data_IF_891977688196
#
_entry.id   IF_891977688196
#
_cell.length_a   1.000
_cell.length_b   1.000
_cell.length_c   1.000
_cell.angle_alpha   90.00
_cell.angle_beta   90.00
_cell.angle_gamma   90.00
#
_symmetry.space_group_name_H-M   'P 1'
#
loop_
_entity.id
_entity.type
_entity.pdbx_description
1 polymer ?
#
# COMPACT_ATOMS: atom_id res chain seq x y z
N UNK A 1 -18.34 -14.01 9.45
CA UNK A 1 -17.28 -13.33 9.61
C UNK A 1 -16.00 -13.80 10.12
N UNK A 2 -15.27 -14.64 9.71
CA UNK A 2 -13.91 -14.67 10.03
C UNK A 2 -12.88 -13.87 10.04
N UNK A 3 -12.61 -12.98 10.98
CA UNK A 3 -11.84 -12.32 11.64
C UNK A 3 -10.80 -12.23 11.37
N UNK A 4 -9.59 -11.04 11.03
CA UNK A 4 -8.18 -11.20 10.62
C UNK A 4 -7.43 -12.20 11.62
N UNK A 5 -7.97 -11.99 13.08
CA UNK A 5 -7.55 -12.37 14.56
C UNK A 5 -7.71 -14.01 14.06
N UNK A 6 -8.81 -14.79 13.99
CA UNK A 6 -9.44 -15.68 13.49
C UNK A 6 -7.91 -16.82 12.18
N UNK A 7 -8.24 -15.95 11.24
CA UNK A 7 -7.55 -16.29 10.18
C UNK A 7 -5.90 -16.24 10.26
N UNK A 8 -4.98 -15.78 11.08
CA UNK A 8 -3.93 -15.47 11.65
C UNK A 8 -3.25 -16.32 12.80
N UNK A 9 -4.33 -16.78 13.54
CA UNK A 9 -4.51 -17.53 14.29
C UNK A 9 -3.52 -16.97 15.66
N UNK A 10 -4.30 -17.16 16.96
CA UNK A 10 -3.89 -16.11 18.05
C UNK A 10 -2.87 -16.62 19.10
N UNK A 11 -2.41 -18.14 19.01
CA UNK A 11 -1.18 -18.62 19.31
C UNK A 11 -0.11 -17.85 19.08
N UNK A 12 0.43 -16.74 19.86
CA UNK A 12 1.92 -16.77 19.60
C UNK A 12 1.71 -15.05 18.95
N UNK A 13 1.21 -14.47 18.64
CA UNK A 13 0.86 -13.48 18.18
C UNK A 13 1.83 -12.16 18.70
N UNK A 14 3.33 -12.21 18.04
CA UNK A 14 4.32 -10.97 18.97
C UNK A 14 3.98 -9.83 17.68
N UNK A 15 3.43 -8.93 18.16
CA UNK A 15 3.65 -7.48 17.44
C UNK A 15 5.42 -7.12 17.58
N UNK A 16 6.16 -7.58 16.36
CA UNK A 16 7.14 -7.28 15.79
C UNK A 16 7.33 -5.55 15.59
N UNK A 17 7.59 -4.73 16.43
CA UNK A 17 8.09 -3.64 16.54
C UNK A 17 6.83 -2.14 16.40
N UNK A 18 7.70 -1.08 16.83
CA UNK A 18 6.49 0.09 17.36
C UNK A 18 5.92 0.39 16.08
N UNK A 19 4.21 -0.19 16.36
CA UNK A 19 3.55 0.23 15.09
C UNK A 19 3.24 1.60 15.05
N UNK A 20 3.67 2.40 13.52
CA UNK A 20 3.39 3.73 13.61
C UNK A 20 1.69 3.99 14.13
N UNK A 21 1.39 4.96 14.82
CA UNK A 21 -0.29 5.20 14.69
C UNK A 21 -0.64 5.60 13.71
N UNK A 22 -1.75 5.71 13.13
CA UNK A 22 -2.48 6.48 11.84
C UNK A 22 -2.30 7.33 11.95
N UNK A 23 -1.87 8.75 12.88
CA UNK A 23 -1.56 9.70 12.92
C UNK A 23 -0.20 10.03 12.32
N UNK A 24 1.11 9.05 13.03
CA UNK A 24 2.19 9.83 12.86
C UNK A 24 2.59 9.01 11.47
N UNK A 25 1.96 8.24 10.55
CA UNK A 25 2.27 7.98 9.76
C UNK A 25 1.55 8.31 8.39
N UNK A 26 0.49 9.26 8.63
CA UNK A 26 -0.53 10.35 7.92
C UNK A 26 1.20 11.44 8.09
N UNK A 27 1.47 12.06 8.98
CA UNK A 27 1.91 13.03 9.34
C UNK A 27 3.07 13.13 8.69
N UNK A 28 3.90 12.14 8.64
CA UNK A 28 5.31 11.61 8.04
C UNK A 28 4.90 11.41 6.46
N UNK A 29 3.97 10.97 6.12
CA UNK A 29 3.54 10.72 4.42
C UNK A 29 3.48 12.26 4.07
N UNK A 30 2.97 13.20 4.62
CA UNK A 30 2.97 14.58 4.17
C UNK A 30 3.60 15.32 4.04
N UNK A 31 4.52 15.23 5.44
CA UNK A 31 6.26 15.77 5.38
C UNK A 31 6.74 15.69 4.15
N UNK A 32 7.05 14.25 4.00
CA UNK A 32 7.72 14.17 3.01
C UNK A 32 7.41 14.61 1.34
N UNK A 33 6.22 14.26 1.07
CA UNK A 33 5.38 14.98 0.09
C UNK A 33 5.12 16.45 -0.51
N UNK A 34 5.34 17.44 1.03
CA UNK A 34 4.98 18.46 0.56
C UNK A 34 6.51 19.16 0.39
N UNK A 35 7.14 18.73 0.77
CA UNK A 35 9.11 18.60 1.41
C UNK A 35 9.48 18.12 -0.58
N UNK A 36 8.78 17.45 -0.94
CA UNK A 36 9.14 16.43 -2.28
C UNK A 36 9.21 17.68 -3.34
N UNK A 37 10.50 17.66 -4.31
CA UNK A 37 10.71 18.43 -5.44
C UNK A 37 10.82 18.03 -6.64
N UNK A 38 10.09 18.02 -7.48
CA UNK A 38 10.62 17.41 -8.90
C UNK A 38 12.02 17.61 -9.73
N UNK A 39 12.34 18.74 -8.87
CA UNK A 39 13.77 19.02 -9.24
C UNK A 39 14.97 18.50 -8.54
N UNK A 40 14.66 17.67 -6.98
CA UNK A 40 15.44 17.31 -6.10
C UNK A 40 15.97 16.08 -6.82
N UNK A 41 17.59 16.55 -7.03
CA UNK A 41 18.32 15.31 -7.18
C UNK A 41 18.69 14.35 -6.35
N UNK A 42 18.27 14.13 -5.09
CA UNK A 42 18.29 13.40 -3.81
C UNK A 42 17.30 13.27 -3.19
N UNK A 43 16.02 12.84 -3.61
CA UNK A 43 14.94 12.79 -2.36
C UNK A 43 14.80 11.14 -2.08
N UNK A 44 15.13 11.38 -0.76
CA UNK A 44 14.65 10.00 0.06
C UNK A 44 13.42 9.57 0.53
N UNK A 45 12.81 8.76 -0.75
CA UNK A 45 11.58 8.49 -0.08
C UNK A 45 11.71 7.43 1.27
N UNK A 46 10.67 7.45 2.41
CA UNK A 46 10.77 6.65 3.46
C UNK A 46 9.85 5.74 3.25
N UNK A 47 10.32 4.27 3.58
CA UNK A 47 9.87 3.42 3.15
C UNK A 47 8.66 3.09 4.95
N UNK A 48 7.72 3.17 5.08
CA UNK A 48 7.32 2.48 6.41
C UNK A 48 6.52 1.17 6.48
N UNK A 49 6.27 0.84 7.82
CA UNK A 49 6.13 -0.72 8.16
C UNK A 49 4.45 -0.15 9.31
N UNK A 50 3.64 0.21 9.24
CA UNK A 50 2.38 0.46 9.78
C UNK A 50 1.92 -1.09 10.58
N UNK A 51 1.87 -2.00 9.94
CA UNK A 51 1.63 -3.11 10.48
C UNK A 51 2.42 -4.33 10.20
N UNK A 52 2.82 -5.10 11.21
CA UNK A 52 3.98 -5.98 10.48
C UNK A 52 3.94 -6.69 12.08
N UNK A 53 3.54 -8.28 11.96
CA UNK A 53 3.52 -9.17 12.86
C UNK A 53 3.88 -10.61 12.71
N UNK A 54 4.76 -11.30 13.23
CA UNK A 54 5.03 -12.52 13.47
C UNK A 54 4.93 -13.73 13.96
N UNK A 55 3.93 -14.84 13.69
CA UNK A 55 3.95 -16.05 14.81
C UNK A 55 3.54 -16.95 13.57
N UNK A 56 2.52 -17.97 13.71
CA UNK A 56 2.38 -18.96 12.90
C UNK A 56 1.94 -18.75 11.31
N UNK A 57 2.00 -17.52 11.45
CA UNK A 57 1.77 -16.50 9.59
C UNK A 57 2.16 -15.37 9.67
N UNK A 58 3.25 -14.61 8.53
CA UNK A 58 3.90 -13.21 9.08
C UNK A 58 2.86 -12.23 8.19
N UNK A 59 2.75 -11.60 8.72
CA UNK A 59 2.02 -10.46 8.52
C UNK A 59 3.07 -8.88 7.93
N UNK A 60 2.94 -8.50 7.00
CA UNK A 60 3.91 -6.79 6.94
C UNK A 60 2.93 -6.26 5.58
N UNK A 61 2.97 -4.98 6.48
CA UNK A 61 2.67 -4.07 5.15
C UNK A 61 3.67 -2.79 5.13
N UNK A 62 3.45 -2.33 4.39
CA UNK A 62 4.37 -0.92 3.73
C UNK A 62 3.49 -0.27 2.79
N UNK A 63 3.93 0.87 3.55
CA UNK A 63 3.52 1.98 2.79
C UNK A 63 4.32 3.20 2.41
N UNK A 64 4.96 3.67 1.40
CA UNK A 64 5.71 4.45 1.17
C UNK A 64 5.64 5.46 -0.57
N UNK A 65 5.55 6.88 -0.65
CA UNK A 65 5.93 7.19 -2.09
C UNK A 65 6.40 6.18 -3.23
N UNK A 66 5.95 6.32 -3.97
CA UNK A 66 6.30 5.07 -5.40
C UNK A 66 7.32 5.89 -5.88
N UNK A 67 8.69 5.43 -6.22
CA UNK A 67 9.76 6.04 -7.26
C UNK A 67 9.17 5.96 -8.42
N UNK A 68 8.56 5.02 -8.67
CA UNK A 68 7.89 5.14 -10.19
C UNK A 68 6.91 6.45 -10.38
N UNK A 69 6.91 7.07 -11.39
CA UNK A 69 5.93 7.85 -11.64
C UNK A 69 4.75 7.11 -12.28
N UNK A 70 3.75 7.61 -12.49
CA UNK A 70 2.09 6.26 -12.78
C UNK A 70 2.55 6.63 -14.36
N UNK A 71 3.35 7.48 -15.26
CA UNK A 71 3.51 7.13 -16.39
C UNK A 71 4.07 5.75 -16.88
N UNK A 72 5.21 5.75 -16.06
CA UNK A 72 6.08 4.36 -15.76
C UNK A 72 5.10 2.86 -15.27
N UNK A 73 4.56 3.44 -14.46
CA UNK A 73 3.16 2.21 -13.89
C UNK A 73 2.26 2.52 -15.37
N UNK A 74 1.69 3.04 -16.09
CA UNK A 74 1.31 2.66 -17.28
C UNK A 74 1.99 2.16 -18.60
N UNK A 75 2.58 1.82 -18.53
CA UNK A 75 3.65 1.77 -19.80
C UNK A 75 3.42 0.10 -19.83
N UNK A 76 3.57 0.11 -21.10
CA UNK A 76 2.91 -1.49 -21.46
C UNK A 76 4.40 -2.75 -21.08
N UNK A 77 5.53 -2.13 -20.77
CA UNK A 77 6.34 -2.60 -20.34
C UNK A 77 6.19 -3.21 -19.09
N UNK A 78 5.82 -2.14 -18.16
CA UNK A 78 5.72 -2.30 -16.87
C UNK A 78 4.68 -3.64 -16.24
N UNK A 79 5.50 -4.42 -14.89
CA UNK A 79 4.63 -5.47 -14.16
C UNK A 79 3.46 -4.92 -13.63
N UNK A 80 3.11 -3.85 -13.73
CA UNK A 80 1.82 -2.97 -13.17
C UNK A 80 0.51 -3.16 -14.21
N UNK A 81 -0.65 -3.37 -13.04
CA UNK A 81 -1.84 -4.30 -14.49
C UNK A 81 -2.97 -3.34 -13.65
N UNK A 82 -3.60 -2.31 -14.66
CA UNK A 82 -4.53 -1.60 -14.17
C UNK A 82 -6.04 -2.24 -13.83
N UNK A 83 -6.16 -2.45 -12.57
CA UNK A 83 -7.13 -3.14 -11.02
C UNK A 83 -8.63 -2.58 -11.19
N UNK A 84 -8.97 -1.28 -12.09
CA UNK A 84 -10.28 -0.63 -12.01
C UNK A 84 -10.30 0.46 -11.26
N UNK A 85 -10.77 1.62 -11.49
CA UNK A 85 -10.79 3.01 -10.93
C UNK A 85 -9.43 3.73 -11.46
N UNK A 86 -8.86 3.95 -10.31
CA UNK A 86 -7.34 4.89 -10.10
C UNK A 86 -6.32 3.51 -9.90
N UNK A 87 -6.26 2.66 -9.85
CA UNK A 87 -6.09 1.38 -8.83
C UNK A 87 -5.30 0.66 -10.29
N UNK A 88 -3.23 0.38 -9.79
CA UNK A 88 -2.55 -0.66 -10.27
C UNK A 88 -2.05 -1.53 -9.09
N UNK A 89 -1.85 -2.70 -9.70
CA UNK A 89 -1.63 -3.48 -8.99
C UNK A 89 -0.33 -4.70 -10.05
N UNK A 90 0.77 -4.98 -8.78
CA UNK A 90 1.67 -6.03 -8.90
C UNK A 90 1.50 -6.68 -8.11
N UNK A 91 0.98 -8.46 -8.77
CA UNK A 91 0.65 -9.42 -7.93
C UNK A 91 1.75 -10.38 -8.19
N UNK A 92 2.73 -10.26 -6.56
CA UNK A 92 3.91 -11.00 -6.39
C UNK A 92 3.46 -12.18 -5.75
N UNK A 93 2.35 -12.82 -5.53
CA UNK A 93 2.37 -13.84 -4.86
C UNK A 93 2.70 -15.29 -5.35
N UNK A 94 3.10 -16.15 -4.79
CA UNK A 94 3.56 -17.24 -4.57
C UNK A 94 3.22 -18.36 -4.48
N UNK A 95 4.11 -19.80 -4.27
CA UNK A 95 3.60 -21.06 -3.81
C UNK A 95 3.91 -21.01 -1.95
N UNK A 96 4.25 -19.70 -1.69
CA UNK A 96 4.68 -19.73 0.14
C UNK A 96 4.13 -18.37 0.20
N UNK A 97 3.45 -17.48 -0.21
CA UNK A 97 2.88 -16.06 0.33
C UNK A 97 2.58 -15.32 -0.52
N UNK A 98 1.26 -14.68 -0.32
CA UNK A 98 0.48 -13.59 -1.31
C UNK A 98 1.14 -12.55 -0.84
N UNK A 99 1.48 -12.14 -1.61
CA UNK A 99 1.52 -10.49 -1.80
C UNK A 99 1.52 -9.97 -3.02
N UNK A 100 0.45 -8.80 -2.50
CA UNK A 100 0.29 -7.54 -3.65
C UNK A 100 0.58 -6.49 -3.24
N UNK A 101 1.10 -5.55 -4.62
CA UNK A 101 1.61 -4.41 -4.39
C UNK A 101 0.93 -3.74 -4.96
N UNK A 102 -0.09 -2.06 -4.66
CA UNK A 102 -0.95 -1.52 -4.95
C UNK A 102 -0.47 0.26 -5.69
N UNK A 103 -0.53 0.77 -6.45
CA UNK A 103 0.31 1.74 -6.40
C UNK A 103 -1.46 3.11 -7.16
N UNK A 104 -1.42 4.06 -6.65
CA UNK A 104 -2.70 4.42 -7.14
C UNK A 104 -2.16 6.05 -6.45
N UNK A 105 -3.00 7.47 -7.40
CA UNK A 105 -2.74 8.52 -7.28
C UNK A 105 -3.21 9.34 -6.04
N UNK A 106 -2.36 9.75 -4.91
CA UNK A 106 -2.80 10.88 -4.07
C UNK A 106 -2.47 11.90 -3.95
N UNK A 107 -3.27 13.11 -4.43
CA UNK A 107 -2.40 14.33 -4.31
C UNK A 107 -3.11 15.02 -3.11
N UNK A 108 -1.55 15.27 -2.28
CA UNK A 108 -2.09 15.38 -0.79
C UNK A 108 -1.73 17.47 -0.97
N UNK A 109 -2.33 18.06 -0.24
CA UNK A 109 -2.87 19.41 -0.10
C UNK A 109 -1.79 20.21 0.55
N UNK A 110 -0.98 20.83 -0.06
CA UNK A 110 0.30 22.23 0.11
C UNK A 110 1.34 21.09 -0.79
N UNK A 111 1.27 20.11 -1.39
CA UNK A 111 2.59 19.16 -2.37
C UNK A 111 2.35 20.08 -3.57
N UNK A 112 3.24 20.09 -4.53
CA UNK A 112 3.78 20.79 -5.71
C UNK A 112 2.84 19.98 -6.85
N UNK A 113 2.21 21.13 -7.90
CA UNK A 113 1.38 20.69 -8.82
C UNK A 113 1.88 19.63 -9.76
N UNK A 114 1.53 18.18 -9.80
CA UNK A 114 1.46 16.98 -10.24
C UNK A 114 2.31 15.92 -9.55
N UNK A 115 2.29 16.44 -8.51
CA UNK A 115 2.95 15.16 -7.05
C UNK A 115 2.28 13.85 -7.29
N UNK A 116 1.04 13.51 -7.19
CA UNK A 116 0.32 12.38 -7.52
C UNK A 116 0.49 11.66 -8.69
N UNK A 117 0.97 12.48 -9.72
CA UNK A 117 1.52 11.66 -11.29
C UNK A 117 2.56 10.61 -10.92
N UNK A 118 3.90 11.85 -10.41
CA UNK A 118 5.16 12.20 -10.26
C UNK A 118 5.68 10.76 -9.36
N UNK A 119 5.23 10.70 -7.96
CA UNK A 119 5.51 10.41 -6.82
C UNK A 119 4.11 9.47 -6.34
N UNK A 120 3.01 8.57 -6.69
CA UNK A 120 1.76 8.05 -6.59
C UNK A 120 2.34 7.46 -5.38
N UNK A 121 0.94 7.31 -4.35
CA UNK A 121 0.83 6.44 -3.16
C UNK A 121 1.09 4.64 -3.57
N UNK A 122 2.13 4.23 -3.11
CA UNK A 122 2.58 2.89 -2.58
C UNK A 122 1.97 2.19 -1.75
N UNK A 123 1.17 0.47 -1.90
CA UNK A 123 1.08 0.16 -0.73
C UNK A 123 1.44 -1.19 -0.79
N UNK A 124 2.33 -2.06 -0.11
CA UNK A 124 2.05 -3.26 0.00
C UNK A 124 1.92 -4.18 0.96
N UNK A 125 1.08 -5.69 0.48
CA UNK A 125 0.84 -6.33 1.72
C UNK A 125 1.29 -7.48 1.45
N UNK A 126 1.99 -8.23 2.37
CA UNK A 126 2.88 -9.48 2.36
C UNK A 126 1.49 -10.47 3.44
N UNK A 127 1.77 -11.21 3.38
CA UNK A 127 0.88 -12.24 4.13
C UNK A 127 1.51 -13.72 3.84
N UNK A 128 2.70 -14.31 4.79
CA UNK A 128 3.11 -15.45 4.60
C UNK A 128 2.14 -16.80 5.04
N UNK A 129 2.73 -17.81 4.38
CA UNK A 129 1.84 -19.15 3.74
C UNK A 129 1.04 -19.34 4.85
N UNK A 130 0.02 -19.67 5.43
CA UNK A 130 -1.22 -20.17 6.25
C UNK A 130 -2.37 -19.99 6.08
N UNK A 131 -3.46 -19.35 6.61
CA UNK A 131 -5.14 -20.05 6.96
C UNK A 131 -5.37 -18.64 5.88
N UNK A 132 -4.81 -17.73 5.34
CA UNK A 132 -5.02 -16.73 4.95
C UNK A 132 -5.66 -16.91 2.88
N UNK A 133 -7.17 -16.87 2.90
CA UNK A 133 -7.59 -17.42 1.48
C UNK A 133 -7.46 -15.53 0.78
N UNK A 134 -6.79 -15.71 -0.51
CA UNK A 134 -6.17 -14.71 -1.56
C UNK A 134 -7.95 -13.78 -1.48
N UNK A 135 -8.77 -14.08 -1.34
CA UNK A 135 -10.46 -13.00 -0.52
C UNK A 135 -9.66 -12.41 0.61
N UNK A 136 -9.50 -12.98 1.26
CA UNK A 136 -9.29 -12.18 2.87
C UNK A 136 -7.92 -11.16 2.55
N UNK A 137 -6.96 -11.74 1.62
CA UNK A 137 -5.80 -10.52 1.55
C UNK A 137 -6.51 -9.66 0.75
N UNK A 138 -6.74 -9.87 -0.42
CA UNK A 138 -7.81 -9.08 -0.97
C UNK A 138 -8.49 -8.01 -0.56
N UNK A 139 -9.14 -8.26 0.12
CA UNK A 139 -9.97 -6.99 1.48
C UNK A 139 -8.47 -6.41 2.16
N UNK A 140 -7.70 -7.05 2.76
CA UNK A 140 -6.66 -6.33 3.59
C UNK A 140 -6.26 -5.21 2.72
N UNK A 141 -5.57 -5.69 1.47
CA UNK A 141 -4.95 -4.62 0.52
C UNK A 141 -6.08 -3.12 0.07
N UNK A 142 -7.08 -3.46 -0.22
CA UNK A 142 -8.25 -2.79 -0.28
C UNK A 142 -9.10 -1.92 0.84
N UNK A 143 -8.69 -2.43 1.80
CA UNK A 143 -9.09 -1.79 3.12
C UNK A 143 -7.94 -0.79 3.52
N UNK A 144 -6.69 -1.24 3.38
CA UNK A 144 -5.67 -0.51 3.80
C UNK A 144 -5.53 0.84 2.02
N UNK A 145 -5.60 0.79 1.40
CA UNK A 145 -5.71 1.48 0.48
C UNK A 145 -7.00 2.81 0.50
N UNK A 146 -7.85 2.27 1.10
CA UNK A 146 -9.09 3.37 1.30
C UNK A 146 -8.78 3.87 2.55
N UNK A 147 -8.48 3.67 3.44
CA UNK A 147 -8.00 3.72 4.36
C UNK A 147 -6.81 4.74 4.69
N UNK A 148 -5.89 4.85 3.97
CA UNK A 148 -4.90 5.97 3.51
C UNK A 148 -5.12 6.64 2.67
N UNK A 149 -6.24 6.75 2.05
CA UNK A 149 -7.02 7.48 0.87
C UNK A 149 -7.55 8.38 1.96
N UNK A 150 -8.43 8.21 2.93
CA UNK A 150 -8.72 8.58 3.58
C UNK A 150 -8.07 9.53 4.62
N UNK A 151 -7.42 8.80 5.07
CA UNK A 151 -6.14 9.77 6.13
C UNK A 151 -5.59 10.64 5.66
N UNK A 152 -5.03 10.47 4.71
CA UNK A 152 -3.95 11.50 4.05
C UNK A 152 -5.10 12.86 3.24
N UNK A 153 -6.34 12.54 2.95
CA UNK A 153 -7.15 13.35 2.69
C UNK A 153 -6.87 13.65 1.01
N UNK A 154 -7.02 12.62 0.33
CA UNK A 154 -6.23 12.45 -0.83
C UNK A 154 -7.31 13.49 -1.60
N UNK A 155 -6.93 14.82 -2.04
CA UNK A 155 -7.66 15.99 -2.50
C UNK A 155 -7.77 15.56 -4.04
N UNK A 156 -7.71 14.44 -4.67
CA UNK A 156 -8.35 13.96 -6.24
C UNK A 156 -9.04 12.71 -5.87
N UNK A 157 -9.51 12.69 -4.35
CA UNK A 157 -10.41 11.31 -4.52
C UNK A 157 -10.19 10.34 -4.99
N UNK A 158 -9.18 9.10 -5.10
CA UNK A 158 -9.20 8.62 -6.25
C UNK A 158 -9.92 7.16 -5.80
N UNK A 159 -10.57 6.78 -7.19
CA UNK A 159 -11.36 5.15 -7.21
C UNK A 159 -10.81 4.63 -6.67
N UNK A 160 -10.73 3.74 -5.64
CA UNK A 160 -10.28 2.62 -5.48
C UNK A 160 -11.36 1.65 -4.86
N UNK A 161 -11.25 -0.02 -6.29
CA UNK A 161 -12.59 -0.37 -6.42
C UNK A 161 -12.84 -1.52 -5.48
N UNK A 162 -13.82 -2.24 -4.90
CA UNK A 162 -13.88 -3.09 -4.04
C UNK A 162 -13.52 -3.84 -4.27
N UNK A 163 -13.27 -4.57 -5.74
CA UNK A 163 -12.28 -5.70 -5.97
C UNK A 163 -11.25 -5.79 -6.68
N UNK A 164 -10.48 -6.15 -6.34
CA UNK A 164 -8.85 -6.10 -7.19
C UNK A 164 -8.68 -7.10 -8.33
N UNK A 165 -8.47 -6.80 -9.54
CA UNK A 165 -8.32 -7.61 -10.47
C UNK A 165 -6.80 -8.60 -10.40
N UNK A 166 -6.77 -9.52 -9.45
CA UNK A 166 -5.52 -10.07 -9.13
C UNK A 166 -5.74 -11.64 -9.42
N UNK A 167 -4.78 -11.83 -10.33
CA UNK A 167 -4.35 -13.64 -11.05
C UNK A 167 -3.65 -14.27 -10.18
N UNK A 168 -4.49 -15.00 -9.54
CA UNK A 168 -4.01 -16.25 -8.46
C UNK A 168 -4.47 -17.46 -9.08
#
# INVERSE_FOLDING_TARGET
MTSLRDALGTDGLRFTNTALSANDLRDRLTEEVVEWTPTAKYYSLQEYAPCSFAGSTRFSTTVEWAKDALTTVRSSSSPWRHSGGDVYVDDLSGAGSLQTDVIFPCRVSGAVSAQQERIPLEIRVEVGAGKVSSALHERLVVGLARSLSDELKCANKPNIPDDLKLDH
#
